data_IF_474574517751
#
_entry.id   IF_474574517751
#
_cell.length_a   1.000
_cell.length_b   1.000
_cell.length_c   1.000
_cell.angle_alpha   90.00
_cell.angle_beta   90.00
_cell.angle_gamma   90.00
#
_symmetry.space_group_name_H-M   'P 1'
#
loop_
_entity.id
_entity.type
_entity.pdbx_description
1 polymer ?
#
# COMPACT_ATOMS: atom_id res chain seq x y z
N UNK A 1 9.23 28.00 5.10
CA UNK A 1 8.84 26.76 4.68
C UNK A 1 7.71 26.82 3.40
N UNK A 2 6.52 26.86 4.15
CA UNK A 2 5.45 26.99 3.32
C UNK A 2 5.60 27.61 2.02
N UNK A 3 6.04 29.21 2.40
CA UNK A 3 6.12 29.98 1.01
C UNK A 3 7.59 29.28 -0.07
N UNK A 4 8.25 28.27 0.12
CA UNK A 4 9.24 27.83 -0.97
C UNK A 4 8.01 26.99 -1.79
N UNK A 5 7.22 26.38 -1.10
CA UNK A 5 6.08 25.12 -1.16
C UNK A 5 5.06 25.49 -2.93
N UNK A 6 4.67 26.81 -2.24
CA UNK A 6 3.92 27.29 -3.15
C UNK A 6 3.93 27.55 -4.45
N UNK A 7 5.37 27.67 -5.30
CA UNK A 7 5.28 27.06 -6.56
C UNK A 7 4.98 25.51 -7.02
N UNK A 8 5.13 24.76 -6.27
CA UNK A 8 4.79 23.34 -6.59
C UNK A 8 3.48 22.68 -6.30
N UNK A 9 2.32 23.80 -5.54
CA UNK A 9 1.45 23.39 -5.39
C UNK A 9 0.26 23.31 -6.32
N UNK A 10 -0.41 22.27 -6.43
CA UNK A 10 -1.79 22.02 -7.61
C UNK A 10 -3.05 22.44 -7.40
N UNK A 11 -3.61 22.24 -6.32
CA UNK A 11 -4.91 21.97 -5.49
C UNK A 11 -4.59 22.44 -4.21
N UNK A 12 -5.68 23.56 -3.51
CA UNK A 12 -5.65 24.04 -2.16
C UNK A 12 -7.64 24.23 -1.76
N UNK A 13 -7.39 24.09 -0.84
CA UNK A 13 -9.20 23.95 -0.19
C UNK A 13 -10.12 24.77 -0.96
N UNK A 14 -9.75 25.96 -2.02
CA UNK A 14 -10.42 26.98 -2.66
C UNK A 14 -10.93 26.17 -3.93
N UNK A 15 -10.08 25.03 -4.42
CA UNK A 15 -10.53 24.51 -5.53
C UNK A 15 -11.93 23.64 -5.44
N UNK A 16 -12.05 23.21 -4.26
CA UNK A 16 -13.39 21.95 -3.95
C UNK A 16 -14.49 22.60 -4.67
N UNK A 17 -15.26 21.88 -4.75
CA UNK A 17 -16.75 22.36 -5.16
C UNK A 17 -17.97 21.75 -4.02
N UNK A 18 -18.66 22.41 -3.71
CA UNK A 18 -19.60 22.42 -2.99
C UNK A 18 -20.38 21.30 -3.23
N UNK A 19 -20.40 20.60 -2.14
CA UNK A 19 -21.61 18.67 -2.25
C UNK A 19 -20.72 17.90 -2.27
N UNK A 20 -18.94 18.00 -2.70
CA UNK A 20 -18.09 17.08 -2.43
C UNK A 20 -17.55 16.94 -1.19
N UNK A 21 -17.10 15.28 -0.98
CA UNK A 21 -16.57 15.19 0.51
C UNK A 21 -14.93 16.32 0.58
N UNK A 22 -14.87 16.65 1.98
CA UNK A 22 -13.80 17.54 2.26
C UNK A 22 -12.50 16.95 3.42
N UNK A 23 -11.60 17.02 2.77
CA UNK A 23 -10.51 15.91 3.51
C UNK A 23 -8.96 16.92 3.58
N UNK A 24 -8.81 16.43 4.86
CA UNK A 24 -7.09 16.69 4.74
C UNK A 24 -6.44 15.75 5.58
N UNK A 25 -5.06 16.21 4.96
CA UNK A 25 -3.98 15.41 5.10
C UNK A 25 -2.61 15.71 6.40
N UNK A 26 -2.15 14.87 7.08
CA UNK A 26 -1.04 15.12 7.77
C UNK A 26 -0.07 14.19 7.64
N UNK A 27 1.10 14.71 7.27
CA UNK A 27 2.65 14.19 7.37
C UNK A 27 3.22 14.45 8.80
N UNK A 28 3.87 13.07 9.00
CA UNK A 28 4.83 13.05 9.94
C UNK A 28 5.91 11.96 9.96
N UNK A 29 7.27 12.06 9.85
CA UNK A 29 7.76 11.56 9.78
C UNK A 29 9.15 11.81 10.44
N UNK A 30 10.31 10.89 10.83
CA UNK A 30 11.76 10.74 11.30
C UNK A 30 12.39 12.06 10.60
N UNK A 31 13.28 13.04 11.43
CA UNK A 31 14.18 13.72 10.96
C UNK A 31 15.13 13.73 10.61
N UNK A 32 15.34 12.54 10.15
CA UNK A 32 16.36 11.55 9.89
C UNK A 32 16.39 10.23 8.77
N UNK A 33 16.84 10.59 7.81
CA UNK A 33 16.74 9.20 6.77
C UNK A 33 18.33 8.31 6.68
N UNK A 34 17.93 7.16 7.24
CA UNK A 34 18.88 6.31 7.10
C UNK A 34 18.76 5.84 5.65
N UNK A 35 20.13 5.69 4.78
CA UNK A 35 19.58 4.91 3.15
C UNK A 35 19.92 3.10 3.63
N UNK A 36 20.38 2.94 4.64
CA UNK A 36 20.34 1.62 4.99
C UNK A 36 19.02 0.85 5.71
N UNK A 37 18.28 1.23 6.06
CA UNK A 37 16.84 1.11 6.82
C UNK A 37 15.43 2.12 6.45
N UNK A 38 14.46 1.43 6.15
CA UNK A 38 13.28 1.84 5.38
C UNK A 38 13.02 3.27 6.31
N UNK A 39 12.65 4.46 5.58
CA UNK A 39 12.36 5.49 6.24
C UNK A 39 10.36 5.70 5.88
N UNK A 40 10.27 5.05 7.08
CA UNK A 40 8.50 4.87 7.67
C UNK A 40 8.21 6.55 7.66
N UNK A 41 7.28 6.62 7.64
CA UNK A 41 6.41 7.67 7.63
C UNK A 41 5.00 7.72 7.82
N UNK A 42 4.57 8.59 8.58
CA UNK A 42 2.62 8.33 9.55
C UNK A 42 1.98 9.59 8.23
N UNK A 43 1.01 9.28 7.90
CA UNK A 43 -0.01 9.40 7.18
C UNK A 43 -1.23 9.55 7.49
N UNK A 44 -2.23 10.57 8.12
CA UNK A 44 -3.48 10.82 8.57
C UNK A 44 -4.46 11.50 7.90
N UNK A 45 -5.32 10.79 6.96
CA UNK A 45 -6.18 11.47 6.65
C UNK A 45 -7.29 11.60 7.30
N UNK A 46 -8.32 12.78 7.15
CA UNK A 46 -8.98 13.35 8.05
C UNK A 46 -10.34 13.78 7.33
N UNK A 47 -11.48 13.60 7.24
CA UNK A 47 -13.03 13.99 6.95
C UNK A 47 -13.29 15.08 7.66
N UNK A 48 -12.84 16.14 7.05
CA UNK A 48 -13.54 17.24 7.94
C UNK A 48 -14.83 18.41 7.05
N UNK A 49 -15.70 17.78 6.39
CA UNK A 49 -17.17 18.18 5.74
C UNK A 49 -17.88 17.98 7.03
N UNK A 50 -19.13 19.35 7.12
CA UNK A 50 -20.29 18.47 8.23
C UNK A 50 -21.40 17.46 7.75
N UNK A 51 -21.01 16.52 6.36
CA UNK A 51 -21.70 16.01 6.19
C UNK A 51 -22.02 14.19 6.48
N UNK A 52 -23.43 14.52 7.32
CA UNK A 52 -23.51 13.00 8.01
C UNK A 52 -23.48 11.62 6.89
N UNK A 53 -23.49 12.11 5.34
CA UNK A 53 -23.69 10.50 4.87
C UNK A 53 -22.15 10.21 4.67
N UNK A 54 -22.14 8.83 4.51
CA UNK A 54 -20.76 7.70 4.19
C UNK A 54 -19.98 8.49 3.55
N UNK A 55 -18.93 8.71 2.81
CA UNK A 55 -18.31 8.82 2.34
C UNK A 55 -17.01 7.48 1.66
N UNK A 56 -17.74 6.39 0.04
CA UNK A 56 -16.78 5.98 -0.35
C UNK A 56 -15.92 6.55 -1.08
N UNK A 57 -14.43 6.40 -0.44
CA UNK A 57 -13.46 7.32 -1.20
C UNK A 57 -11.85 6.50 -1.10
N UNK A 58 -11.44 5.66 -2.40
CA UNK A 58 -9.92 5.17 -2.02
C UNK A 58 -9.38 6.01 -2.05
N UNK A 59 -8.32 6.42 -1.09
CA UNK A 59 -6.96 6.74 -1.02
C UNK A 59 -6.36 6.26 -0.31
N UNK A 60 -5.01 6.19 -0.42
CA UNK A 60 -3.74 5.26 0.24
C UNK A 60 -2.37 5.70 -0.14
N UNK A 61 -1.72 6.15 0.84
CA UNK A 61 0.07 7.08 0.31
C UNK A 61 0.28 6.25 -0.63
N UNK A 62 0.47 4.42 -0.08
CA UNK A 62 1.17 3.94 -1.16
C UNK A 62 0.86 3.50 -2.72
N UNK A 63 -0.33 3.51 -2.76
CA UNK A 63 -1.23 3.22 -4.08
C UNK A 63 -1.06 5.05 -4.70
N UNK A 64 -1.31 5.84 -3.70
CA UNK A 64 -1.45 7.50 -4.58
C UNK A 64 -0.15 8.22 -4.36
N UNK A 65 0.53 7.81 -3.38
CA UNK A 65 1.85 8.73 -3.03
C UNK A 65 2.05 8.62 -3.63
N UNK A 66 2.83 7.63 -4.78
CA UNK A 66 4.54 7.52 -5.70
C UNK A 66 4.27 7.16 -6.83
N UNK A 67 3.06 8.08 -7.57
CA UNK A 67 2.70 7.68 -8.76
C UNK A 67 3.74 8.52 -9.85
N UNK A 68 3.36 8.51 -11.11
CA UNK A 68 4.06 8.94 -12.02
C UNK A 68 3.25 10.63 -12.40
N UNK A 69 2.12 10.22 -12.75
CA UNK A 69 1.51 11.20 -12.93
C UNK A 69 0.86 12.24 -11.49
N UNK A 70 0.69 11.81 -10.65
CA UNK A 70 0.93 12.26 -9.39
C UNK A 70 1.22 12.02 -8.33
N UNK A 71 1.01 12.45 -7.28
CA UNK A 71 1.87 11.65 -5.71
C UNK A 71 2.54 13.12 -5.36
N UNK A 72 2.70 12.49 -4.61
CA UNK A 72 3.91 13.27 -3.70
C UNK A 72 5.25 13.36 -4.27
N UNK A 73 5.63 15.04 -4.40
CA UNK A 73 7.04 15.11 -4.91
C UNK A 73 8.20 15.29 -3.74
N UNK A 74 9.24 15.02 -4.27
CA UNK A 74 10.74 14.86 -3.19
C UNK A 74 11.40 16.30 -3.66
N UNK A 75 11.94 17.05 -2.90
CA UNK A 75 13.01 18.16 -3.06
C UNK A 75 13.51 18.08 -2.42
N UNK A 76 14.82 18.80 -3.09
CA UNK A 76 16.30 19.09 -2.33
C UNK A 76 16.30 20.42 -1.68
N UNK A 77 16.97 20.52 -1.07
CA UNK A 77 17.53 22.16 -0.62
C UNK A 77 18.73 22.15 -1.01
N UNK A 78 19.05 23.21 -1.61
CA UNK A 78 20.04 23.66 -2.08
C UNK A 78 20.87 24.66 -1.23
N UNK A 79 22.10 25.31 -1.56
CA UNK A 79 22.72 26.11 -1.14
C UNK A 79 22.69 27.62 -0.68
N UNK A 80 21.07 28.24 -1.24
CA UNK A 80 20.75 29.31 -1.59
C UNK A 80 19.31 29.21 -0.97
N UNK A 81 18.82 28.16 0.19
CA UNK A 81 17.61 27.93 0.52
C UNK A 81 16.39 27.79 -0.56
N UNK A 82 16.85 27.69 -1.73
CA UNK A 82 15.94 27.21 -2.45
C UNK A 82 15.53 25.61 -2.59
N UNK A 83 14.50 25.23 -2.97
CA UNK A 83 14.05 23.56 -3.24
C UNK A 83 14.25 23.27 -5.04
N UNK A 84 14.67 21.91 -4.94
CA UNK A 84 14.71 21.70 -6.32
C UNK A 84 14.32 19.95 -6.22
N UNK A 85 13.45 20.43 -7.74
CA UNK A 85 12.81 18.59 -7.50
C UNK A 85 13.71 17.83 -7.98
N UNK A 86 14.11 16.67 -6.73
CA UNK A 86 14.58 15.45 -7.77
C UNK A 86 14.11 14.75 -8.66
N UNK A 87 14.93 14.97 -9.79
CA UNK A 87 14.39 13.82 -10.88
C UNK A 87 13.87 12.08 -10.47
N UNK A 88 12.86 11.11 -10.98
CA UNK A 88 13.00 10.42 -10.41
C UNK A 88 13.00 9.37 -11.91
N UNK A 89 14.24 8.73 -11.57
CA UNK A 89 14.63 7.03 -12.60
C UNK A 89 13.75 6.90 -13.36
N UNK A 90 13.57 6.23 -14.31
CA UNK A 90 12.94 6.44 -15.80
C UNK A 90 12.11 5.19 -15.74
N UNK A 91 12.21 4.37 -14.74
CA UNK A 91 11.28 3.03 -14.32
C UNK A 91 9.53 3.77 -14.23
N UNK A 92 9.88 5.16 -13.57
CA UNK A 92 8.49 5.73 -12.89
C UNK A 92 7.92 6.14 -14.67
N UNK A 93 8.02 6.14 -15.88
CA UNK A 93 7.57 6.07 -17.09
C UNK A 93 6.27 5.91 -16.82
N UNK A 94 6.22 4.18 -16.38
CA UNK A 94 4.88 3.63 -16.67
C UNK A 94 3.84 4.22 -15.90
N UNK A 95 2.36 4.26 -16.30
CA UNK A 95 1.45 4.43 -15.89
C UNK A 95 1.23 4.15 -14.87
N UNK A 96 0.34 4.79 -13.61
CA UNK A 96 -0.29 4.51 -12.18
C UNK A 96 -1.42 2.87 -12.91
N UNK A 97 -1.37 2.09 -12.01
CA UNK A 97 -2.11 1.11 -12.76
C UNK A 97 -3.38 1.95 -11.42
N UNK A 98 -4.10 2.34 -12.64
CA UNK A 98 -5.89 2.73 -11.93
C UNK A 98 -6.68 1.58 -12.21
N UNK A 99 -6.94 1.20 -10.86
CA UNK A 99 -7.73 0.35 -10.71
C UNK A 99 -8.96 0.68 -10.15
N UNK A 100 -10.26 0.05 -11.29
CA UNK A 100 -11.74 0.48 -11.14
C UNK A 100 -11.96 -0.16 -10.23
N UNK A 101 -11.13 -0.97 -9.31
CA UNK A 101 -11.77 -1.95 -8.02
C UNK A 101 -11.21 -1.53 -6.49
N UNK A 102 -11.28 -0.89 -5.81
CA UNK A 102 -10.65 -0.89 -4.57
C UNK A 102 -10.68 -1.47 -3.76
N UNK A 103 -9.22 -1.91 -3.22
CA UNK A 103 -9.16 -3.17 -1.95
C UNK A 103 -8.52 -2.58 -0.79
N UNK A 104 -8.47 -2.72 -0.03
CA UNK A 104 -10.38 -2.25 0.46
C UNK A 104 -10.54 -1.24 0.37
N UNK A 105 -12.12 -1.13 0.60
CA UNK A 105 -12.74 -0.20 0.71
C UNK A 105 -12.90 0.85 1.37
N UNK A 106 -12.49 2.05 1.45
CA UNK A 106 -12.13 3.12 2.22
C UNK A 106 -13.29 3.75 2.42
N UNK A 107 -14.40 3.37 3.44
CA UNK A 107 -15.10 4.11 4.10
C UNK A 107 -15.02 5.15 5.23
N UNK A 108 -15.57 6.28 4.91
CA UNK A 108 -14.64 7.38 5.75
C UNK A 108 -16.44 8.12 5.99
N UNK A 109 -16.50 8.24 7.51
CA UNK A 109 -17.66 8.66 8.49
C UNK A 109 -17.04 10.08 8.39
N UNK A 110 -18.13 10.79 8.92
CA UNK A 110 -17.97 12.17 9.60
C UNK A 110 -17.37 12.43 10.52
N UNK A 111 -15.95 13.49 10.41
CA UNK A 111 -14.64 13.30 11.04
C UNK A 111 -13.77 12.18 11.79
N UNK A 112 -13.95 11.61 10.77
CA UNK A 112 -13.24 10.30 11.05
C UNK A 112 -12.08 10.55 10.50
N UNK A 113 -10.37 9.45 10.86
CA UNK A 113 -9.41 9.98 11.04
C UNK A 113 -9.16 8.21 10.24
N UNK A 114 -8.49 8.27 9.47
CA UNK A 114 -7.41 6.90 8.98
C UNK A 114 -6.27 7.08 8.73
N UNK A 115 -5.41 6.25 9.54
CA UNK A 115 -4.03 6.64 9.81
C UNK A 115 -3.31 5.38 9.21
N UNK A 116 -2.35 5.81 8.43
CA UNK A 116 -1.36 4.82 7.54
C UNK A 116 0.02 5.04 7.60
N UNK A 117 0.67 3.50 7.95
CA UNK A 117 2.05 3.87 7.99
C UNK A 117 2.42 3.64 6.73
N UNK A 118 3.53 4.33 5.76
CA UNK A 118 4.30 3.93 4.57
C UNK A 118 5.28 4.43 4.20
N UNK A 119 6.28 3.78 3.58
CA UNK A 119 7.36 3.88 3.29
C UNK A 119 8.18 4.60 2.29
N UNK A 120 9.20 5.64 2.14
CA UNK A 120 9.84 6.19 1.27
C UNK A 120 10.29 5.37 0.44
N UNK A 121 10.15 4.80 -1.33
CA UNK A 121 10.18 3.86 -1.87
C UNK A 121 12.04 3.99 -2.13
N UNK A 122 12.37 2.60 -1.99
CA UNK A 122 13.89 2.50 -1.83
C UNK A 122 14.49 2.77 -3.19
N UNK A 123 13.54 3.12 -4.27
CA UNK A 123 14.09 3.69 -5.83
C UNK A 123 14.61 5.29 -5.20
N UNK A 124 14.51 5.56 -4.58
CA UNK A 124 14.08 7.02 -4.12
C UNK A 124 15.05 7.57 -3.46
N UNK A 125 16.09 6.35 -2.57
CA UNK A 125 17.13 6.46 -2.29
C UNK A 125 18.30 6.47 -2.85
N UNK A 126 18.70 5.79 -3.81
CA UNK A 126 19.55 6.32 -4.95
C UNK A 126 19.70 7.70 -5.32
N UNK A 127 18.79 8.51 -5.67
CA UNK A 127 18.71 10.18 -5.36
C UNK A 127 18.95 11.15 -4.40
N UNK A 128 19.23 10.14 -3.25
CA UNK A 128 19.39 10.80 -2.05
C UNK A 128 21.40 11.05 -1.67
N UNK A 129 21.16 12.19 -1.54
CA UNK A 129 22.84 12.14 -0.87
C UNK A 129 23.17 12.69 0.29
N UNK A 130 24.42 11.77 1.03
CA UNK A 130 24.34 11.31 2.85
C UNK A 130 24.76 13.04 3.13
N UNK A 131 24.27 13.91 4.22
CA UNK A 131 24.47 15.33 4.79
C UNK A 131 23.73 15.92 3.78
N UNK A 132 22.68 15.58 3.00
CA UNK A 132 21.79 16.51 2.42
C UNK A 132 20.55 16.50 3.41
N UNK A 133 19.23 17.92 2.42
CA UNK A 133 18.51 18.09 3.42
C UNK A 133 17.03 17.98 2.33
N UNK A 134 16.31 17.16 2.57
CA UNK A 134 15.09 16.79 1.55
C UNK A 134 13.72 16.98 2.11
N UNK A 135 12.42 17.61 1.28
CA UNK A 135 11.24 17.57 1.54
C UNK A 135 10.34 16.55 0.63
N UNK A 136 9.58 15.90 1.56
CA UNK A 136 8.44 15.21 1.23
C UNK A 136 7.04 15.98 0.94
N UNK A 137 6.52 16.31 0.00
CA UNK A 137 5.57 17.29 -0.04
C UNK A 137 4.07 16.87 -0.84
N UNK A 138 3.53 16.95 -0.54
CA UNK A 138 1.80 16.93 -1.18
C UNK A 138 1.81 17.92 -1.46
N UNK A 139 1.44 17.83 -3.05
CA UNK A 139 1.24 18.83 -3.13
C UNK A 139 0.18 19.38 -4.22
N UNK A 140 -1.50 18.31 -3.57
CA UNK A 140 -2.76 18.22 -3.93
C UNK A 140 -2.83 17.91 -4.93
N UNK A 141 -4.32 16.83 -5.37
CA UNK A 141 -4.66 16.08 -5.99
C UNK A 141 -5.95 16.43 -6.68
N UNK A 142 -6.71 15.83 -7.34
CA UNK A 142 -8.38 15.47 -7.55
C UNK A 142 -8.56 14.33 -8.31
N UNK A 143 -9.91 13.82 -7.73
CA UNK A 143 -10.38 12.39 -8.10
C UNK A 143 -11.73 12.11 -7.82
N UNK A 144 -12.29 11.85 -8.99
CA UNK A 144 -13.37 11.46 -9.96
C UNK A 144 -14.00 10.24 -8.96
N UNK A 145 -13.24 9.63 -8.90
CA UNK A 145 -13.73 8.12 -7.89
C UNK A 145 -14.29 8.07 -6.68
N UNK A 146 -15.28 8.47 -6.43
CA UNK A 146 -16.00 8.35 -4.91
C UNK A 146 -18.02 8.25 -4.86
N UNK A 147 -18.10 8.62 -4.20
CA UNK A 147 -19.61 8.54 -3.89
C UNK A 147 -19.84 8.88 -2.86
N UNK A 148 -20.85 9.19 -2.46
CA UNK A 148 -22.09 9.27 -1.32
C UNK A 148 -22.83 7.92 -0.93
N UNK A 149 -22.91 7.44 0.31
CA UNK A 149 -22.90 6.75 0.60
C UNK A 149 -24.29 6.19 1.44
N UNK A 150 -25.68 5.73 0.97
CA UNK A 150 -26.54 5.65 1.92
C UNK A 150 -26.86 4.51 2.85
N UNK A 151 -26.55 3.38 2.16
CA UNK A 151 -26.37 1.68 2.60
C UNK A 151 -24.82 1.12 2.60
N UNK A 152 -23.60 1.47 3.88
CA UNK A 152 -22.56 1.25 3.79
C UNK A 152 -23.11 -0.40 4.22
N UNK A 153 -22.44 -1.29 2.82
CA UNK A 153 -22.33 -2.93 2.96
C UNK A 153 -22.93 -3.35 1.46
N UNK A 154 -23.77 -2.71 0.53
CA UNK A 154 -24.11 -3.52 -0.52
C UNK A 154 -23.63 -3.44 -1.57
N UNK A 155 -22.29 -2.55 -1.68
CA UNK A 155 -21.19 -3.24 -2.43
C UNK A 155 -20.38 -4.22 -2.78
N UNK A 156 -21.00 -5.09 -3.19
CA UNK A 156 -20.30 -6.43 -3.04
C UNK A 156 -18.83 -6.79 -4.06
N UNK A 157 -18.70 -5.51 -4.79
CA UNK A 157 -17.10 -5.20 -6.31
C UNK A 157 -16.54 -4.35 -5.71
N UNK A 158 -16.66 -3.36 -4.16
CA UNK A 158 -15.57 -2.37 -3.83
C UNK A 158 -15.55 -0.98 -5.59
N UNK A 159 -16.54 -1.32 -6.24
CA UNK A 159 -16.72 -0.28 -7.18
C UNK A 159 -17.18 0.86 -6.83
N UNK A 160 -16.04 2.11 -7.02
CA UNK A 160 -16.29 3.64 -6.30
C UNK A 160 -16.58 4.17 -8.57
N UNK A 161 -17.83 4.34 -9.18
CA UNK A 161 -17.82 4.77 -9.85
C UNK A 161 -17.47 6.28 -9.95
N UNK A 162 -16.70 6.79 -11.36
CA UNK A 162 -16.55 8.32 -11.70
C UNK A 162 -17.27 9.41 -11.44
N UNK A 163 -16.97 10.65 -10.63
CA UNK A 163 -18.03 11.35 -10.81
C UNK A 163 -17.74 12.47 -11.52
N UNK A 164 -19.01 12.94 -12.05
CA UNK A 164 -18.91 14.40 -12.65
C UNK A 164 -18.25 15.50 -11.84
N UNK A 165 -18.26 15.57 -10.43
CA UNK A 165 -17.26 16.67 -9.94
C UNK A 165 -16.28 15.98 -8.78
N UNK A 166 -15.27 16.66 -8.91
CA UNK A 166 -13.84 15.62 -8.50
C UNK A 166 -13.66 16.40 -6.79
N UNK A 167 -13.45 15.24 -6.16
CA UNK A 167 -12.64 15.72 -4.81
C UNK A 167 -11.51 16.18 -5.03
N UNK A 168 -11.01 16.95 -4.30
CA UNK A 168 -10.25 17.76 -3.84
C UNK A 168 -8.95 17.55 -2.50
N UNK A 169 -8.26 16.81 -2.82
CA UNK A 169 -7.62 16.62 -2.12
C UNK A 169 -6.41 17.99 -1.49
N UNK A 170 -6.00 18.88 -1.04
CA UNK A 170 -6.02 20.06 -0.84
C UNK A 170 -3.98 19.34 -0.66
N UNK A 171 -3.27 19.93 -1.06
CA UNK A 171 -1.89 20.28 -1.24
C UNK A 171 -1.51 21.39 0.07
N UNK A 172 -0.27 21.26 0.73
CA UNK A 172 0.59 21.70 1.77
C UNK A 172 1.04 20.88 2.73
N UNK A 173 0.63 19.57 2.89
CA UNK A 173 1.53 18.70 4.07
C UNK A 173 2.57 19.01 3.24
N UNK A 174 3.73 18.48 4.76
CA UNK A 174 4.65 17.96 4.17
C UNK A 174 5.97 17.59 5.14
N UNK A 175 6.74 16.87 5.43
CA UNK A 175 8.04 16.40 5.96
C UNK A 175 9.12 16.96 5.57
N UNK A 176 10.07 17.06 6.47
CA UNK A 176 11.44 16.97 6.18
C UNK A 176 12.33 16.32 6.80
N UNK A 177 13.56 16.01 6.13
CA UNK A 177 14.52 15.02 7.09
C UNK A 177 16.14 14.94 6.10
N UNK A 178 17.16 14.72 7.12
CA UNK A 178 18.61 14.80 6.40
C UNK A 178 18.85 13.59 6.09
N UNK A 179 19.35 13.22 5.19
CA UNK A 179 20.16 11.74 5.24
C UNK A 179 21.07 11.58 5.80
N UNK A 180 21.65 10.52 6.42
CA UNK A 180 22.10 10.16 7.35
C UNK A 180 23.20 9.14 7.23
N UNK A 181 24.50 8.92 7.00
CA UNK A 181 25.09 7.54 7.39
C UNK A 181 24.82 6.85 8.56
N UNK A 182 24.06 5.91 8.82
CA UNK A 182 23.76 5.20 9.82
C UNK A 182 24.13 3.68 9.63
N UNK A 183 25.06 3.19 10.41
CA UNK A 183 25.43 1.46 10.33
C UNK A 183 25.28 1.36 11.76
N UNK A 184 24.25 2.01 12.44
CA UNK A 184 24.19 1.97 13.91
C UNK A 184 22.67 1.80 14.62
N UNK A 185 21.99 2.75 14.61
CA UNK A 185 20.65 2.99 15.14
C UNK A 185 19.56 2.82 14.11
N UNK A 186 19.04 2.04 14.40
CA UNK A 186 17.00 1.48 13.59
C UNK A 186 16.62 2.90 13.41
N UNK A 187 15.88 3.46 12.65
CA UNK A 187 15.07 4.48 12.26
C UNK A 187 14.11 3.99 13.97
N UNK A 188 13.84 5.68 14.73
CA UNK A 188 12.63 5.84 15.68
C UNK A 188 11.74 5.61 14.72
N UNK A 189 10.90 4.89 14.54
CA UNK A 189 9.44 4.68 13.97
C UNK A 189 8.82 6.34 14.78
N UNK A 190 8.08 7.03 13.84
CA UNK A 190 7.26 8.09 14.01
C UNK A 190 6.24 8.30 15.60
N UNK A 191 6.74 9.31 17.16
CA UNK A 191 6.40 8.66 17.68
C UNK A 191 4.48 8.99 17.28
N UNK A 192 3.86 7.85 17.92
CA UNK A 192 2.26 8.27 17.64
C UNK A 192 1.97 9.83 18.13
N UNK A 193 0.88 10.20 17.41
CA UNK A 193 0.30 11.84 17.71
C UNK A 193 0.12 11.28 19.57
N UNK A 194 0.41 12.05 20.28
CA UNK A 194 0.43 11.89 22.07
C UNK A 194 -1.13 11.20 22.68
N UNK A 195 -1.06 9.74 23.33
CA UNK A 195 -2.67 9.30 23.57
C UNK A 195 -2.79 8.29 23.01
N UNK A 196 -2.11 7.45 21.69
CA UNK A 196 -2.56 6.17 21.48
C UNK A 196 -1.48 5.21 21.77
N UNK A 197 -2.66 4.09 22.42
CA UNK A 197 -2.19 2.82 23.11
C UNK A 197 -1.81 1.95 21.71
N UNK A 198 -0.58 1.15 21.74
CA UNK A 198 -0.65 0.07 20.59
C UNK A 198 -1.81 -0.48 20.26
N UNK A 199 -3.04 -0.06 19.94
CA UNK A 199 -4.25 -0.36 18.97
C UNK A 199 -4.30 -1.32 18.39
N UNK A 200 -3.15 -1.51 17.26
CA UNK A 200 -2.79 -2.42 16.01
C UNK A 200 -1.24 -2.69 15.96
N UNK A 201 -0.69 -3.67 15.10
CA UNK A 201 0.67 -3.68 14.59
C UNK A 201 0.82 -2.56 13.31
N UNK A 202 1.97 -2.36 13.67
CA UNK A 202 2.21 -1.82 12.18
C UNK A 202 3.51 -2.61 11.48
N UNK A 203 2.35 -2.65 9.82
CA UNK A 203 3.26 -3.83 9.33
C UNK A 203 4.02 -3.17 7.99
N UNK A 204 5.11 -3.42 7.61
CA UNK A 204 5.73 -3.45 6.40
C UNK A 204 6.18 -3.98 5.21
N UNK A 205 5.58 -3.93 3.86
CA UNK A 205 6.08 -5.19 3.08
C UNK A 205 7.09 -4.19 1.81
N UNK A 206 7.36 -5.53 1.35
CA UNK A 206 8.65 -5.50 0.61
C UNK A 206 8.86 -6.88 -0.95
N UNK A 207 9.24 -6.71 -1.70
CA UNK A 207 9.27 -7.18 -3.35
C UNK A 207 10.79 -7.41 -3.11
N UNK A 208 10.88 -8.74 -3.54
CA UNK A 208 11.97 -9.44 -4.00
C UNK A 208 11.65 -10.05 -5.30
N UNK A 209 12.07 -9.70 -6.83
CA UNK A 209 12.61 -10.26 -7.85
C UNK A 209 13.52 -11.28 -8.37
N UNK A 210 13.36 -12.53 -8.94
CA UNK A 210 14.82 -13.20 -9.65
C UNK A 210 14.08 -13.26 -10.72
N UNK A 211 15.01 -13.30 -12.04
CA UNK A 211 16.00 -12.48 -11.57
C UNK A 211 15.56 -11.27 -11.44
N UNK A 212 17.02 -10.46 -11.36
CA UNK A 212 16.72 -9.21 -11.26
C UNK A 212 16.93 -8.34 -12.45
N UNK A 213 16.17 -6.76 -12.96
CA UNK A 213 15.88 -6.16 -14.03
C UNK A 213 15.64 -7.07 -14.95
N UNK A 214 16.12 -8.03 -15.11
CA UNK A 214 15.90 -8.77 -16.78
C UNK A 214 15.33 -10.02 -16.45
N UNK A 215 14.65 -10.51 -17.61
CA UNK A 215 13.94 -12.11 -17.65
C UNK A 215 14.12 -12.49 -19.34
N UNK A 216 14.16 -13.49 -18.91
CA UNK A 216 14.70 -14.41 -20.86
C UNK A 216 12.95 -15.10 -20.24
N UNK A 217 12.83 -14.53 -22.08
CA UNK A 217 11.54 -14.70 -22.52
C UNK A 217 10.79 -15.97 -22.81
N UNK A 218 11.86 -17.10 -23.30
CA UNK A 218 11.28 -18.40 -23.44
C UNK A 218 11.58 -19.53 -22.27
N UNK A 219 12.18 -19.30 -21.43
CA UNK A 219 12.74 -20.80 -19.67
C UNK A 219 12.41 -19.91 -18.70
N UNK A 220 12.80 -18.61 -18.63
CA UNK A 220 12.98 -17.91 -17.12
C UNK A 220 11.67 -18.11 -16.26
N UNK A 221 11.51 -18.49 -15.42
CA UNK A 221 10.13 -18.15 -14.31
C UNK A 221 10.43 -16.98 -13.09
N UNK A 222 9.93 -15.76 -13.31
CA UNK A 222 10.05 -14.89 -12.55
C UNK A 222 9.52 -14.95 -11.25
N UNK A 223 10.41 -15.33 -9.99
CA UNK A 223 10.13 -15.66 -8.94
C UNK A 223 9.97 -14.15 -7.92
N UNK A 224 8.97 -14.01 -7.25
CA UNK A 224 8.63 -13.19 -6.83
C UNK A 224 8.71 -13.60 -4.84
N UNK A 225 9.05 -12.86 -4.12
CA UNK A 225 9.43 -13.13 -3.03
C UNK A 225 8.64 -11.48 -2.08
N UNK A 226 7.24 -12.02 -1.37
CA UNK A 226 6.69 -10.90 -0.42
C UNK A 226 7.70 -11.17 0.73
N UNK A 227 8.09 -9.71 1.37
CA UNK A 227 8.62 -9.70 2.54
C UNK A 227 7.06 -9.05 3.52
N UNK A 228 6.86 -9.25 4.51
CA UNK A 228 5.82 -8.29 5.51
C UNK A 228 6.45 -8.56 7.07
N UNK A 229 7.20 -7.50 7.41
CA UNK A 229 7.44 -7.22 8.45
C UNK A 229 6.76 -6.37 9.50
N UNK A 230 6.95 -6.79 10.81
CA UNK A 230 6.44 -6.44 12.23
C UNK A 230 6.83 -4.90 12.70
N UNK A 231 6.80 -4.24 12.22
CA UNK A 231 7.47 -2.57 13.18
C UNK A 231 6.82 -2.37 14.48
N UNK A 232 8.03 -2.45 15.60
CA UNK A 232 7.28 -1.88 16.48
C UNK A 232 6.90 -0.25 16.68
N UNK A 233 6.14 0.12 17.73
CA UNK A 233 5.88 1.38 17.45
C UNK A 233 6.23 1.82 18.99
N UNK A 234 8.11 2.03 19.10
CA UNK A 234 8.97 2.39 20.00
C UNK A 234 9.18 1.77 21.04
N UNK A 235 10.07 1.15 21.98
CA UNK A 235 10.40 1.62 23.27
C UNK A 235 10.35 -0.15 24.12
N UNK A 236 9.11 -0.35 23.80
CA UNK A 236 8.64 -1.16 24.56
C UNK A 236 8.76 -2.62 23.62
N UNK A 237 9.29 -3.95 24.23
CA UNK A 237 9.13 -5.14 23.27
C UNK A 237 7.72 -5.26 22.43
N UNK A 238 7.30 -5.06 21.85
CA UNK A 238 6.20 -5.27 21.43
C UNK A 238 5.44 -6.63 21.51
N UNK A 239 4.11 -6.59 21.83
CA UNK A 239 3.49 -8.49 21.63
C UNK A 239 3.50 -9.17 20.52
N UNK A 240 3.67 -10.44 19.94
CA UNK A 240 3.19 -11.08 19.07
C UNK A 240 1.76 -10.67 18.24
N UNK A 241 1.97 -10.55 17.09
CA UNK A 241 0.55 -11.10 16.42
C UNK A 241 0.43 -12.17 15.69
N UNK A 242 -0.26 -12.85 15.85
CA UNK A 242 -0.97 -14.06 14.85
C UNK A 242 -1.83 -13.57 13.67
N UNK A 243 -1.88 -13.83 12.64
CA UNK A 243 -2.73 -13.42 11.73
C UNK A 243 -3.14 -14.27 10.05
N UNK A 244 -4.37 -14.32 9.53
CA UNK A 244 -4.34 -14.81 8.53
C UNK A 244 -3.51 -14.52 7.37
N UNK A 245 -2.97 -15.37 6.67
CA UNK A 245 -1.93 -14.83 5.76
C UNK A 245 -2.77 -14.77 4.30
N UNK A 246 -4.42 -14.56 4.12
CA UNK A 246 -4.99 -14.57 2.60
C UNK A 246 -4.94 -13.34 2.12
N UNK A 247 -4.99 -13.00 0.80
CA UNK A 247 -4.28 -11.83 0.36
C UNK A 247 -3.13 -11.64 0.18
N UNK A 248 -2.05 -11.98 1.17
CA UNK A 248 -0.81 -11.79 0.42
C UNK A 248 0.12 -12.04 -0.11
N UNK A 249 -0.08 -11.78 -1.04
CA UNK A 249 0.13 -12.38 -3.28
C UNK A 249 0.50 -11.27 -3.64
N UNK A 250 1.77 -11.32 -4.28
CA UNK A 250 2.08 -10.65 -5.43
C UNK A 250 1.06 -10.97 -6.81
N UNK A 251 1.63 -9.79 -7.12
CA UNK A 251 0.71 -9.86 -8.74
C UNK A 251 1.61 -9.43 -9.72
N UNK A 252 1.82 -9.82 -11.36
CA UNK A 252 2.77 -9.78 -12.57
C UNK A 252 1.86 -8.90 -13.23
N UNK A 253 2.35 -7.57 -13.64
CA UNK A 253 1.59 -6.83 -14.63
C UNK A 253 2.55 -7.06 -16.23
N UNK A 254 1.69 -6.62 -17.17
CA UNK A 254 2.64 -6.03 -18.47
C UNK A 254 1.96 -5.08 -19.01
N UNK A 255 2.61 -4.07 -19.01
CA UNK A 255 2.58 -2.42 -20.02
C UNK A 255 1.92 -2.80 -21.28
N UNK A 256 1.18 -2.29 -21.68
CA UNK A 256 0.81 -2.72 -23.29
C UNK A 256 -0.14 -1.39 -23.69
N UNK A 257 0.31 -0.17 -23.85
CA UNK A 257 -0.60 0.49 -23.97
C UNK A 257 -1.57 1.32 -22.42
N UNK A 258 -2.15 -0.55 -22.00
CA UNK A 258 -3.32 -0.18 -20.56
C UNK A 258 -1.84 -1.49 -19.69
N UNK A 259 -2.30 -1.39 -18.54
CA UNK A 259 -2.01 -2.68 -17.57
C UNK A 259 -2.91 -4.11 -17.77
N UNK A 260 -2.28 -4.99 -18.19
CA UNK A 260 -2.40 -6.78 -18.43
C UNK A 260 -1.86 -7.39 -17.35
N UNK A 261 -2.97 -8.18 -16.32
CA UNK A 261 -2.81 -8.50 -15.32
C UNK A 261 -2.12 -10.06 -15.99
N UNK A 262 -0.95 -10.27 -16.10
CA UNK A 262 0.07 -11.98 -16.49
C UNK A 262 -0.51 -13.10 -15.48
N UNK A 263 -1.21 -12.81 -14.36
CA UNK A 263 -1.55 -14.37 -14.17
C UNK A 263 -2.93 -14.84 -14.78
N UNK A 264 -3.23 -14.29 -15.79
CA UNK A 264 -4.70 -14.69 -17.05
C UNK A 264 -6.21 -14.70 -15.86
N UNK A 265 -7.11 -15.25 -16.00
CA UNK A 265 -8.00 -15.61 -15.90
C UNK A 265 -8.09 -16.96 -14.81
N UNK A 266 -6.72 -16.78 -13.83
CA UNK A 266 -6.72 -17.84 -13.02
C UNK A 266 -8.33 -18.22 -11.91
N UNK A 267 -8.92 -19.03 -12.42
CA UNK A 267 -9.39 -19.58 -11.46
C UNK A 267 -8.97 -20.25 -10.38
N UNK A 268 -7.85 -19.40 -9.78
CA UNK A 268 -7.32 -20.09 -8.46
C UNK A 268 -7.99 -19.75 -7.35
N UNK A 269 -9.42 -19.62 -7.20
CA UNK A 269 -10.05 -19.97 -6.44
C UNK A 269 -10.83 -21.38 -7.20
N UNK A 270 -11.05 -22.55 -7.12
CA UNK A 270 -12.15 -22.98 -7.40
C UNK A 270 -13.29 -22.61 -6.95
N UNK A 271 -13.82 -22.50 -8.04
CA UNK A 271 -15.59 -22.03 -7.83
C UNK A 271 -15.80 -23.56 -7.87
N UNK A 272 -15.34 -24.04 -7.09
CA UNK A 272 -15.96 -25.29 -6.32
C UNK A 272 -17.20 -25.11 -5.87
N UNK A 273 -18.65 -25.37 -6.18
CA UNK A 273 -19.59 -24.78 -6.12
C UNK A 273 -19.99 -26.01 -4.66
N UNK A 274 -19.54 -25.32 -3.75
CA UNK A 274 -19.87 -26.01 -2.57
C UNK A 274 -21.24 -25.86 -1.48
N UNK A 275 -21.60 -26.83 -1.53
CA UNK A 275 -22.60 -26.93 -0.58
C UNK A 275 -22.15 -27.51 0.47
N UNK A 276 -20.72 -27.49 0.86
CA UNK A 276 -20.07 -28.19 2.19
C UNK A 276 -20.17 -27.12 3.23
N UNK A 277 -20.12 -27.13 4.33
CA UNK A 277 -20.25 -26.85 5.82
C UNK A 277 -18.95 -26.11 5.96
N UNK A 278 -19.04 -24.69 6.28
CA UNK A 278 -17.76 -24.15 6.83
C UNK A 278 -17.03 -24.64 7.61
N UNK A 279 -15.52 -24.34 8.09
CA UNK A 279 -14.59 -25.21 8.43
C UNK A 279 -14.58 -24.31 9.47
N UNK A 280 -14.32 -25.02 10.79
CA UNK A 280 -13.94 -24.29 12.05
C UNK A 280 -12.15 -24.71 11.91
N UNK A 281 -11.47 -23.79 12.10
CA UNK A 281 -9.90 -23.73 12.29
C UNK A 281 -9.46 -23.14 13.48
N UNK A 282 -8.12 -23.87 13.77
CA UNK A 282 -7.06 -22.72 15.26
C UNK A 282 -5.79 -22.17 14.43
N UNK A 283 -5.89 -20.76 14.72
CA UNK A 283 -4.73 -20.17 13.75
C UNK A 283 -3.85 -20.42 14.64
N UNK A 284 -3.77 -21.10 16.03
CA UNK A 284 -2.49 -21.83 16.65
C UNK A 284 -2.20 -23.09 15.93
N UNK A 285 -2.87 -23.60 14.58
CA UNK A 285 -2.71 -25.39 14.05
C UNK A 285 -2.40 -25.11 12.65
N UNK A 286 -3.22 -23.72 12.07
CA UNK A 286 -3.47 -24.13 10.47
C UNK A 286 -2.66 -23.14 9.79
N UNK A 287 -2.20 -23.77 9.18
CA UNK A 287 -1.40 -22.85 7.75
C UNK A 287 -1.37 -21.74 7.24
N UNK A 288 -2.61 -21.41 6.77
CA UNK A 288 -3.09 -20.18 6.58
C UNK A 288 -2.89 -18.92 7.72
N UNK A 289 -2.09 -19.27 8.66
CA UNK A 289 -1.96 -18.16 9.92
C UNK A 289 -0.48 -17.90 10.30
N UNK A 290 0.19 -17.01 10.01
CA UNK A 290 1.42 -16.99 10.73
C UNK A 290 1.23 -16.15 12.02
N UNK A 291 2.38 -15.90 12.41
CA UNK A 291 2.55 -15.06 13.54
C UNK A 291 3.99 -14.90 13.52
N UNK A 292 3.98 -13.59 13.91
CA UNK A 292 5.22 -12.26 14.06
C UNK A 292 5.34 -11.39 15.39
N UNK A 293 7.06 -11.86 15.76
CA UNK A 293 7.27 -11.04 17.09
C UNK A 293 7.83 -9.51 16.30
N UNK A 294 7.51 -8.41 17.37
CA UNK A 294 8.44 -7.43 16.60
C UNK A 294 9.56 -7.66 16.31
N UNK A 295 10.00 -6.73 14.97
CA UNK A 295 11.20 -6.65 13.92
C UNK A 295 11.21 -7.93 13.15
N UNK A 296 9.90 -9.09 13.08
CA UNK A 296 10.34 -10.67 12.74
C UNK A 296 9.61 -10.45 11.24
N UNK A 297 9.78 -10.87 10.01
CA UNK A 297 9.65 -10.45 8.75
C UNK A 297 8.80 -12.52 8.18
N UNK A 298 7.78 -11.68 7.73
CA UNK A 298 7.03 -13.05 7.09
C UNK A 298 7.03 -12.94 5.88
N UNK A 299 7.72 -14.36 5.17
CA UNK A 299 8.06 -14.15 3.49
C UNK A 299 7.48 -15.28 3.21
N UNK A 300 6.56 -14.98 2.00
CA UNK A 300 6.01 -15.93 0.67
C UNK A 300 6.80 -15.53 -0.43
N UNK A 301 6.42 -16.91 -1.36
CA UNK A 301 7.47 -16.98 -2.69
C UNK A 301 6.31 -17.59 -3.44
N UNK A 302 6.46 -16.74 -4.79
CA UNK A 302 5.46 -17.34 -5.74
C UNK A 302 6.12 -17.25 -6.87
N UNK A 303 6.81 -18.43 -7.73
CA UNK A 303 6.91 -18.84 -8.92
C UNK A 303 5.83 -18.30 -9.85
N UNK A 304 6.33 -17.72 -10.99
CA UNK A 304 5.50 -16.95 -12.11
C UNK A 304 6.21 -17.58 -13.47
N UNK A 305 4.81 -18.58 -14.24
CA UNK A 305 5.37 -18.37 -15.39
C UNK A 305 5.19 -17.35 -16.19
N UNK A 306 5.86 -16.67 -17.01
CA UNK A 306 5.84 -16.12 -18.11
C UNK A 306 4.86 -16.63 -19.16
N UNK A 307 3.58 -15.99 -19.47
CA UNK A 307 2.43 -16.36 -19.87
C UNK A 307 2.44 -15.71 -21.42
N UNK A 308 2.59 -17.14 -22.11
CA UNK A 308 2.50 -17.00 -23.96
C UNK A 308 0.93 -17.36 -23.96
N UNK A 309 0.13 -17.27 -23.37
CA UNK A 309 -1.55 -17.71 -23.30
C UNK A 309 -2.34 -16.35 -22.70
N UNK A 310 -1.80 -15.46 -23.34
CA UNK A 310 -2.70 -14.10 -22.51
C UNK A 310 -3.94 -14.22 -23.92
N UNK A 311 -5.01 -13.44 -23.34
CA UNK A 311 -6.19 -13.83 -24.48
C UNK A 311 -5.89 -12.58 -25.87
N UNK A 312 -6.07 -13.25 -26.76
CA UNK A 312 -5.50 -11.98 -27.97
C UNK A 312 -5.43 -10.50 -27.85
N UNK A 313 -7.10 -10.62 -27.42
CA UNK A 313 -7.20 -9.09 -27.11
C UNK A 313 -6.88 -8.25 -26.18
N UNK A 314 -6.03 -8.99 -24.90
CA UNK A 314 -5.50 -8.60 -23.96
C UNK A 314 -4.43 -8.39 -24.80
N UNK A 315 -3.26 -8.82 -25.89
CA UNK A 315 -2.12 -8.46 -26.80
C UNK A 315 -1.39 -9.49 -26.73
N UNK A 316 -1.48 -11.06 -26.40
CA UNK A 316 -1.45 -12.18 -26.86
C UNK A 316 -0.21 -12.58 -26.15
N UNK A 317 0.98 -13.38 -26.84
CA UNK A 317 1.95 -13.86 -26.18
C UNK A 317 3.20 -12.43 -25.59
N UNK A 318 3.91 -12.54 -24.55
CA UNK A 318 5.06 -11.76 -24.21
C UNK A 318 5.97 -11.78 -25.20
N UNK A 319 6.34 -10.44 -25.26
CA UNK A 319 7.25 -10.08 -26.02
C UNK A 319 8.74 -9.69 -25.78
N UNK A 320 10.03 -9.70 -26.05
CA UNK A 320 11.39 -8.97 -26.28
C UNK A 320 10.84 -7.42 -26.11
N UNK A 321 11.32 -6.80 -25.29
CA UNK A 321 11.49 -5.23 -25.05
C UNK A 321 10.51 -5.11 -24.03
N UNK A 322 9.29 -5.77 -23.79
CA UNK A 322 7.91 -5.43 -22.82
C UNK A 322 8.40 -5.36 -21.18
N UNK A 323 7.98 -4.46 -20.57
CA UNK A 323 8.39 -4.07 -19.51
C UNK A 323 7.35 -4.71 -18.49
N UNK A 324 7.11 -5.59 -17.66
CA UNK A 324 6.60 -6.12 -16.28
C UNK A 324 6.96 -5.72 -15.00
N UNK A 325 5.70 -5.34 -14.34
CA UNK A 325 5.82 -4.99 -13.15
C UNK A 325 5.39 -6.19 -12.07
N UNK A 326 6.06 -6.66 -11.33
CA UNK A 326 5.97 -6.90 -10.07
C UNK A 326 5.32 -6.04 -8.72
N UNK A 327 4.02 -6.41 -8.31
CA UNK A 327 3.42 -5.83 -7.61
C UNK A 327 2.46 -6.36 -6.57
N UNK A 328 2.77 -5.62 -5.12
CA UNK A 328 1.61 -6.10 -3.99
C UNK A 328 1.29 -4.90 -3.82
N UNK A 329 -0.33 -4.82 -3.76
CA UNK A 329 -1.03 -3.40 -3.63
C UNK A 329 -1.27 -3.03 -2.34
N UNK A 330 -0.79 -3.75 -1.57
CA UNK A 330 -1.01 -3.65 -0.05
C UNK A 330 -2.70 -4.38 0.05
N UNK A 331 -2.92 -5.00 1.00
CA UNK A 331 -4.42 -5.44 1.60
C UNK A 331 -4.97 -5.26 3.01
N UNK A 332 -5.74 -5.05 2.71
CA UNK A 332 -6.38 -5.15 4.96
C UNK A 332 -6.24 -6.99 5.01
N UNK A 333 -5.67 -6.66 6.28
CA UNK A 333 -5.43 -8.15 6.99
C UNK A 333 -6.59 -8.80 7.00
N UNK A 334 -7.59 -9.93 6.62
CA UNK A 334 -8.73 -10.42 6.69
C UNK A 334 -9.10 -10.58 8.28
N UNK A 335 -8.21 -11.38 8.71
CA UNK A 335 -8.15 -11.47 10.41
C UNK A 335 -6.51 -11.27 10.93
N UNK A 336 -6.84 -10.79 11.98
CA UNK A 336 -5.18 -10.90 13.14
C UNK A 336 -6.04 -10.61 14.34
N UNK A 337 -4.96 -11.38 15.69
CA UNK A 337 -5.25 -11.15 16.75
C UNK A 337 -3.69 -10.28 17.61
N UNK A 338 -3.81 -10.47 18.48
CA UNK A 338 -2.56 -10.08 19.62
C UNK A 338 -1.93 -11.48 20.39
N UNK A 339 -1.40 -11.98 20.52
CA UNK A 339 -0.73 -13.21 20.96
C UNK A 339 0.30 -13.91 19.81
N UNK A 340 0.57 -14.53 20.02
CA UNK A 340 1.43 -16.30 19.88
C UNK A 340 0.43 -17.28 18.88
N UNK A 341 0.85 -17.59 18.36
CA UNK A 341 0.08 -19.23 17.65
C UNK A 341 -0.31 -19.90 18.92
N UNK A 342 0.80 -20.22 19.88
CA UNK A 342 0.49 -21.03 20.83
C UNK A 342 -0.77 -20.38 21.93
N UNK A 343 -1.07 -19.01 22.07
CA UNK A 343 -1.78 -18.84 22.65
C UNK A 343 -3.46 -18.52 22.10
N UNK A 344 -3.38 -18.86 20.51
CA UNK A 344 -4.21 -19.24 20.35
C UNK A 344 -4.53 -20.50 19.16
N UNK A 345 -4.24 -21.67 20.37
CA UNK A 345 -4.40 -23.18 20.26
C UNK A 345 -6.09 -23.57 20.38
N UNK A 346 -6.70 -22.80 21.59
CA UNK A 346 -7.88 -23.08 21.61
C UNK A 346 -8.62 -22.34 21.49
N UNK A 347 -8.35 -21.10 20.19
CA UNK A 347 -8.90 -19.99 19.13
C UNK A 347 -9.30 -20.87 18.39
N UNK A 348 -10.63 -20.68 17.82
CA UNK A 348 -11.17 -21.24 16.69
C UNK A 348 -11.96 -20.24 15.69
N UNK A 349 -11.52 -20.49 14.39
CA UNK A 349 -12.12 -19.50 13.36
C UNK A 349 -12.70 -19.63 12.19
N UNK A 350 -14.06 -19.35 11.51
CA UNK A 350 -14.79 -19.97 10.89
C UNK A 350 -14.26 -19.55 9.61
N UNK A 351 -13.90 -20.24 8.66
CA UNK A 351 -13.34 -20.29 7.01
C UNK A 351 -15.21 -20.79 6.37
N UNK A 352 -14.85 -20.11 5.40
CA UNK A 352 -16.02 -20.67 3.98
C UNK A 352 -15.10 -21.80 3.80
N UNK A 353 -16.55 -22.84 2.97
CA UNK A 353 -16.25 -23.83 2.22
C UNK A 353 -15.93 -23.23 0.79
N UNK A 354 -16.15 -22.24 0.99
CA UNK A 354 -16.12 -21.55 -1.22
C UNK A 354 -14.79 -21.42 -1.15
N UNK A 355 -13.83 -21.92 -0.11
CA UNK A 355 -12.35 -22.10 -0.68
C UNK A 355 -11.40 -20.60 -0.26
N UNK A 356 -12.33 -19.42 -0.27
CA UNK A 356 -11.83 -18.16 0.33
C UNK A 356 -11.32 -18.18 2.09
N UNK A 357 -10.39 -17.81 1.70
CA UNK A 357 -9.17 -18.28 3.18
C UNK A 357 -9.85 -16.90 4.25
N UNK A 358 -11.10 -16.38 3.77
CA UNK A 358 -11.66 -15.18 4.72
C UNK A 358 -12.04 -15.66 5.97
N UNK A 359 -11.97 -15.03 6.98
CA UNK A 359 -12.77 -15.77 8.39
C UNK A 359 -14.02 -14.80 8.17
N UNK A 360 -14.71 -15.44 8.65
CA UNK A 360 -16.33 -14.86 8.76
C UNK A 360 -16.36 -14.45 10.39
N UNK A 361 -15.85 -15.16 11.35
CA UNK A 361 -16.17 -15.45 12.59
C UNK A 361 -15.08 -15.69 13.74
N UNK A 362 -14.71 -15.33 14.45
CA UNK A 362 -14.91 -13.32 14.99
C UNK A 362 -14.35 -13.04 13.64
N UNK A 363 -15.18 -11.57 13.78
CA UNK A 363 -15.13 -10.53 12.62
C UNK A 363 -13.73 -9.87 13.32
N UNK A 364 -12.94 -9.27 12.31
CA UNK A 364 -11.53 -8.33 12.65
C UNK A 364 -11.66 -6.82 13.17
N UNK A 365 -11.51 -6.30 14.32
CA UNK A 365 -11.38 -5.06 14.96
C UNK A 365 -9.97 -4.79 15.85
N UNK A 366 -9.24 -3.77 15.52
CA UNK A 366 -9.42 -2.62 14.75
C UNK A 366 -8.84 -3.03 13.70
N UNK A 367 -9.15 -2.84 11.92
CA UNK A 367 -8.72 -3.12 10.91
C UNK A 367 -6.82 -2.49 11.07
N UNK A 368 -5.87 -3.74 10.53
CA UNK A 368 -4.80 -3.49 10.19
C UNK A 368 -4.67 -3.45 8.59
N UNK A 369 -3.64 -2.67 8.18
CA UNK A 369 -3.47 -2.69 6.47
C UNK A 369 -1.86 -3.15 6.61
N UNK A 370 -1.76 -3.79 5.44
CA UNK A 370 -0.25 -4.46 4.97
C UNK A 370 -0.19 -3.33 3.76
N UNK A 371 0.82 -2.38 3.87
CA UNK A 371 1.15 -1.19 2.63
C UNK A 371 1.34 -2.26 1.80
N UNK A 372 1.02 -1.09 0.63
CA UNK A 372 1.34 -1.51 -1.40
C UNK A 372 3.05 -1.70 -1.01
N UNK A 373 3.97 -2.52 -1.17
CA UNK A 373 5.60 -2.65 -1.49
C UNK A 373 5.79 -2.05 -3.04
N UNK A 374 6.93 -1.48 -2.39
CA UNK A 374 7.64 -0.83 -4.35
C UNK A 374 7.56 -1.62 -5.02
N UNK A 375 7.00 -1.48 -5.87
CA UNK A 375 7.08 -2.64 -7.28
C UNK A 375 8.56 -2.62 -8.02
N UNK A 376 8.85 -3.82 -8.03
CA UNK A 376 9.92 -4.00 -9.53
C UNK A 376 9.47 -4.34 -10.76
N UNK A 377 10.15 -3.58 -11.46
CA UNK A 377 10.28 -3.95 -13.07
C UNK A 377 11.21 -4.43 -13.26
N UNK A 378 10.54 -5.17 -14.45
CA UNK A 378 11.44 -5.96 -15.16
C UNK A 378 11.43 -5.79 -16.77
N UNK A 379 12.49 -6.20 -17.53
CA UNK A 379 12.49 -6.14 -19.13
C UNK A 379 12.35 -7.80 -19.32
N UNK A 380 11.76 -7.88 -20.57
CA UNK A 380 11.93 -9.52 -21.53
C UNK A 380 12.95 -8.94 -22.35
N UNK A 381 13.87 -10.02 -22.30
CA UNK A 381 15.32 -10.14 -23.11
C UNK A 381 15.16 -11.04 -24.06
#
# INVERSE_FOLDING_TARGET
>A
MEELLTPYMRCTEKDSHPGTPAFSLTLQGPENLSRTAPYLFHVALQRVDESSKHCLFSWTPQTHGFVASGGFILLHHIAQGQLKPVKLPECNKLPALELWCSFPLNEHRSGSVQQYYDILPDRLLHSLQTGERYVLFWPGQRYTSWCWEENPGENIYGYIPPQKSEIVFPGGPFLSFTVVDNDGEKPIAPTPISGAEESCPVLIARIECHPQDQVALQDDRVTATLHVTYEPISGGGGRPITFNTAGLRTRLWVWRDRWVDMEGFSCNGGNTFCDDPDIQVSPGRHEGFACLHPGETWSHTVRYELLTDIESTDGGEAKVGEVIRCLFMGTQLDWWVWGTREDHLATTVTIPATGSWTVREPGNNPVVIVPAAAPVDLEIV
#
